data_IF_962542644524
#
_entry.id   IF_962542644524
#
_cell.length_a   1.000
_cell.length_b   1.000
_cell.length_c   1.000
_cell.angle_alpha   90.00
_cell.angle_beta   90.00
_cell.angle_gamma   90.00
#
_symmetry.space_group_name_H-M   'P 1'
#
loop_
_entity.id
_entity.type
_entity.pdbx_description
1 polymer ?
#
# COMPACT_ATOMS: atom_id res chain seq x y z
N UNK A 1 37.35 10.31 75.61
CA UNK A 1 36.11 10.64 75.69
C UNK A 1 36.02 11.61 74.30
N UNK A 2 37.19 12.71 74.34
CA UNK A 2 37.33 13.24 72.90
C UNK A 2 37.23 12.68 71.61
N UNK A 3 37.61 11.61 71.59
CA UNK A 3 38.11 11.00 70.64
C UNK A 3 37.19 9.88 70.33
N UNK A 4 36.29 9.21 71.02
CA UNK A 4 35.09 9.05 70.63
C UNK A 4 33.84 10.01 70.25
N UNK A 5 33.93 11.15 70.92
CA UNK A 5 32.61 11.97 70.57
C UNK A 5 33.27 12.24 69.10
N UNK A 6 34.83 12.61 68.74
CA UNK A 6 34.87 12.41 67.15
C UNK A 6 34.55 11.47 66.17
N UNK A 7 34.76 10.65 66.40
CA UNK A 7 34.21 9.05 65.73
C UNK A 7 32.61 9.15 66.00
N UNK A 8 31.89 9.55 66.71
CA UNK A 8 30.27 9.62 66.66
C UNK A 8 30.59 10.49 65.31
N UNK A 9 31.03 11.70 65.75
CA UNK A 9 30.36 13.25 64.75
C UNK A 9 30.76 12.86 63.69
N UNK A 10 32.07 11.89 63.17
CA UNK A 10 32.16 11.60 61.67
C UNK A 10 31.71 10.09 60.97
N UNK A 11 31.20 9.41 62.01
CA UNK A 11 30.09 8.14 61.66
C UNK A 11 28.73 9.40 60.96
N UNK A 12 28.34 9.78 61.77
CA UNK A 12 26.92 10.75 61.85
C UNK A 12 26.95 11.67 60.65
N UNK A 13 27.85 12.25 60.18
CA UNK A 13 28.43 12.87 58.92
C UNK A 13 28.25 11.84 57.60
N UNK A 14 28.98 10.75 57.93
CA UNK A 14 29.01 10.08 57.00
C UNK A 14 27.28 9.10 56.61
N UNK A 15 26.80 8.74 57.54
CA UNK A 15 25.39 8.05 57.49
C UNK A 15 24.36 8.95 56.65
N UNK A 16 24.50 10.10 57.24
CA UNK A 16 23.93 11.67 56.69
C UNK A 16 23.96 11.78 54.93
N UNK A 17 25.49 11.38 54.56
CA UNK A 17 25.85 12.23 53.53
C UNK A 17 25.80 10.61 52.38
N UNK A 18 25.84 8.92 53.21
CA UNK A 18 24.89 7.90 52.61
C UNK A 18 23.02 8.01 52.12
N UNK A 19 22.80 8.37 53.15
CA UNK A 19 21.18 8.89 52.96
C UNK A 19 20.92 9.96 52.07
N UNK A 20 21.48 11.14 51.75
CA UNK A 20 21.09 11.92 50.39
C UNK A 20 21.81 11.16 49.33
N UNK A 21 22.50 10.50 49.24
CA UNK A 21 23.63 9.66 47.62
C UNK A 21 22.31 8.48 47.98
N UNK A 22 21.71 8.05 48.33
CA UNK A 22 20.85 6.91 48.43
C UNK A 22 19.47 7.61 47.59
N UNK A 23 19.11 8.66 48.56
CA UNK A 23 17.90 9.65 47.92
C UNK A 23 18.26 10.27 46.46
N UNK A 24 19.15 9.94 46.21
CA UNK A 24 19.56 10.66 44.38
C UNK A 24 19.60 9.35 43.72
N UNK A 25 20.38 8.18 44.13
CA UNK A 25 20.08 6.81 43.39
C UNK A 25 18.44 6.30 42.68
N UNK A 26 18.19 6.47 43.64
CA UNK A 26 16.41 6.18 43.83
C UNK A 26 16.07 6.98 42.76
N UNK A 27 16.22 8.13 42.74
CA UNK A 27 15.72 9.31 41.95
C UNK A 27 16.11 8.64 40.62
N UNK A 28 17.20 8.79 40.36
CA UNK A 28 17.92 8.31 38.66
C UNK A 28 17.28 6.85 38.65
N UNK A 29 17.27 5.83 39.36
CA UNK A 29 16.97 4.68 38.79
C UNK A 29 14.84 4.67 38.76
N UNK A 30 14.43 5.32 39.23
CA UNK A 30 13.10 5.93 38.65
C UNK A 30 13.30 6.13 37.05
N UNK A 31 13.90 7.15 36.94
CA UNK A 31 13.96 7.71 35.57
C UNK A 31 14.52 6.62 34.60
N UNK A 32 15.64 6.06 35.04
CA UNK A 32 16.26 4.65 34.65
C UNK A 32 14.88 3.81 33.56
N UNK A 33 13.62 3.51 34.90
CA UNK A 33 13.29 2.19 34.86
C UNK A 33 12.07 2.78 33.74
N UNK A 34 11.37 3.80 34.01
CA UNK A 34 10.67 4.49 32.90
C UNK A 34 11.13 4.77 31.60
N UNK A 35 12.46 5.28 31.34
CA UNK A 35 12.93 5.26 30.40
C UNK A 35 13.06 4.02 29.41
N UNK A 36 13.18 2.70 30.35
CA UNK A 36 13.38 1.45 29.69
C UNK A 36 11.98 0.98 29.09
N UNK A 37 11.01 1.34 30.10
CA UNK A 37 9.70 0.97 29.95
C UNK A 37 9.49 1.62 28.45
N UNK A 38 9.19 3.20 28.33
CA UNK A 38 9.25 3.47 26.51
C UNK A 38 10.57 3.25 25.52
N UNK A 39 11.16 2.72 25.86
CA UNK A 39 11.96 2.28 24.57
C UNK A 39 11.79 0.95 24.37
N UNK A 40 10.75 -0.06 25.59
CA UNK A 40 10.55 -1.70 25.24
C UNK A 40 9.09 -1.03 24.51
N UNK A 41 8.33 -0.15 24.31
CA UNK A 41 6.94 -0.23 24.09
C UNK A 41 7.41 0.60 22.68
N UNK A 42 8.60 1.67 22.15
CA UNK A 42 8.68 1.96 20.87
C UNK A 42 9.29 1.29 20.27
N UNK A 43 9.97 -0.13 20.75
CA UNK A 43 10.62 -1.34 20.29
C UNK A 43 9.66 -2.13 19.48
N UNK A 44 8.43 -2.45 20.06
CA UNK A 44 7.37 -3.03 20.26
C UNK A 44 6.27 -2.87 18.45
N UNK A 45 6.33 -1.04 19.01
CA UNK A 45 5.77 -0.09 17.69
C UNK A 45 6.41 -0.26 16.48
N UNK A 46 7.53 -0.38 16.93
CA UNK A 46 8.49 -0.12 15.51
C UNK A 46 8.31 -1.83 14.74
N UNK A 47 8.35 -2.84 15.45
CA UNK A 47 8.30 -3.80 15.02
C UNK A 47 6.55 -4.29 14.22
N UNK A 48 5.84 -3.71 14.97
CA UNK A 48 4.67 -3.40 14.09
C UNK A 48 4.54 -2.63 12.86
N UNK A 49 5.22 -1.54 12.84
CA UNK A 49 5.21 -0.73 11.92
C UNK A 49 6.12 -1.18 10.68
N UNK A 50 6.92 -1.79 10.73
CA UNK A 50 7.96 -2.78 10.15
C UNK A 50 7.40 -4.15 9.27
N UNK A 51 6.21 -4.77 10.20
CA UNK A 51 5.34 -5.76 9.24
C UNK A 51 4.07 -5.03 8.93
N UNK A 52 3.60 -4.10 8.92
CA UNK A 52 2.75 -3.23 7.90
C UNK A 52 3.13 -2.90 6.91
N UNK A 53 4.40 -2.34 6.54
CA UNK A 53 5.00 -1.62 5.70
C UNK A 53 5.35 -2.91 4.92
N UNK A 54 5.72 -4.27 4.98
CA UNK A 54 5.82 -5.04 4.49
C UNK A 54 4.83 -5.58 3.89
N UNK A 55 3.69 -5.56 4.56
CA UNK A 55 2.33 -5.92 3.71
C UNK A 55 1.98 -4.99 2.93
N UNK A 56 2.13 -3.99 3.14
CA UNK A 56 1.77 -2.95 1.95
C UNK A 56 2.79 -2.40 1.04
N UNK A 57 3.80 -2.80 1.03
CA UNK A 57 4.70 -3.11 0.10
C UNK A 57 4.23 -4.06 -0.86
N UNK A 58 4.16 -5.21 -0.21
CA UNK A 58 3.52 -6.36 -1.00
C UNK A 58 2.33 -6.49 -2.31
N UNK A 59 1.29 -5.74 -1.64
CA UNK A 59 -0.08 -5.11 -1.99
C UNK A 59 0.27 -3.83 -3.08
N UNK A 60 1.07 -3.45 -2.91
CA UNK A 60 1.54 -2.42 -3.86
C UNK A 60 2.36 -3.22 -5.53
N UNK A 61 3.19 -4.29 -5.00
CA UNK A 61 3.65 -4.58 -6.25
C UNK A 61 2.36 -6.00 -6.63
N UNK A 62 1.77 -6.36 -6.22
CA UNK A 62 0.30 -6.35 -6.63
C UNK A 62 -0.12 -6.25 -7.98
N UNK A 63 -0.63 -4.63 -6.63
CA UNK A 63 -1.20 -3.54 -7.58
C UNK A 63 -1.05 -3.34 -8.91
N UNK A 64 0.55 -3.07 -8.79
CA UNK A 64 1.50 -2.58 -9.89
C UNK A 64 1.52 -4.15 -11.29
N UNK A 65 1.22 -5.18 -10.34
CA UNK A 65 1.90 -6.22 -11.47
C UNK A 65 0.14 -6.42 -12.01
N UNK A 66 -0.80 -6.34 -11.35
CA UNK A 66 -2.17 -5.98 -12.57
C UNK A 66 -2.38 -4.91 -13.35
N UNK A 67 -1.94 -3.71 -12.71
CA UNK A 67 -1.79 -2.51 -13.82
C UNK A 67 -0.80 -2.99 -15.24
N UNK A 68 0.48 -3.40 -15.07
CA UNK A 68 1.80 -3.95 -16.28
C UNK A 68 1.14 -5.03 -17.20
N UNK A 69 -0.19 -5.94 -16.37
CA UNK A 69 -0.91 -7.01 -17.41
C UNK A 69 -1.82 -6.13 -18.35
N UNK A 70 -2.51 -5.38 -17.11
CA UNK A 70 -3.78 -5.14 -18.00
C UNK A 70 -3.20 -4.08 -19.15
N UNK A 71 -2.06 -3.31 -19.33
CA UNK A 71 -1.54 -2.51 -20.09
C UNK A 71 -0.82 -3.37 -21.15
N UNK A 72 -0.18 -4.04 -20.54
CA UNK A 72 -0.09 -4.92 -21.89
C UNK A 72 -0.98 -6.00 -22.48
N UNK A 73 -2.44 -5.75 -22.06
CA UNK A 73 -3.80 -6.38 -22.75
C UNK A 73 -3.99 -5.61 -23.70
N UNK A 74 -4.08 -4.42 -23.39
CA UNK A 74 -4.60 -2.86 -24.19
C UNK A 74 -3.45 -2.59 -25.26
N UNK A 75 -2.46 -2.95 -24.94
CA UNK A 75 -0.93 -2.45 -25.85
C UNK A 75 -0.68 -3.28 -26.81
N UNK A 76 -1.73 -4.68 -26.79
CA UNK A 76 -1.53 -5.67 -28.06
C UNK A 76 -3.07 -5.09 -28.75
N UNK A 77 -3.11 -3.99 -28.43
CA UNK A 77 -4.53 -3.51 -29.58
C UNK A 77 -4.38 -2.07 -29.70
N UNK A 78 -4.40 -1.49 -31.15
CA UNK A 78 -4.04 -0.36 -31.65
C UNK A 78 -5.03 0.97 -31.37
N UNK A 79 -5.31 0.96 -30.19
CA UNK A 79 -6.43 1.90 -29.78
C UNK A 79 -6.15 3.78 -30.43
N UNK A 80 -6.62 4.24 -31.66
CA UNK A 80 -6.58 5.04 -32.11
C UNK A 80 -7.39 6.10 -31.40
N UNK A 81 -7.52 7.12 -30.55
CA UNK A 81 -8.98 7.44 -30.14
C UNK A 81 -9.95 8.20 -31.18
N UNK A 82 -10.54 7.48 -31.08
CA UNK A 82 -12.00 8.51 -32.28
C UNK A 82 -11.60 9.48 -31.98
N UNK A 83 -11.39 10.52 -32.99
CA UNK A 83 -11.15 12.31 -32.84
C UNK A 83 -12.93 12.15 -32.69
N UNK A 84 -12.89 13.05 -31.23
CA UNK A 84 -14.79 13.48 -30.82
C UNK A 84 -15.09 14.15 -31.74
N UNK A 85 -14.45 14.91 -32.66
CA UNK A 85 -14.55 15.67 -33.97
C UNK A 85 -15.95 14.95 -35.42
N UNK A 86 -15.61 13.71 -35.70
CA UNK A 86 -16.50 13.18 -36.06
C UNK A 86 -17.91 12.41 -35.69
N UNK A 87 -17.99 12.29 -34.31
CA UNK A 87 -19.30 11.98 -33.76
C UNK A 87 -20.40 13.06 -34.40
N UNK A 88 -20.07 14.31 -34.67
CA UNK A 88 -21.25 15.59 -35.29
C UNK A 88 -21.00 15.49 -36.57
N UNK A 89 -20.64 15.24 -37.50
CA UNK A 89 -20.75 15.36 -39.09
C UNK A 89 -22.07 13.93 -38.77
N UNK A 90 -23.34 14.26 -39.08
CA UNK A 90 -24.27 13.61 -39.63
C UNK A 90 -23.86 13.44 -40.86
N UNK A 91 -24.66 11.64 -41.31
CA UNK A 91 -24.72 11.39 -42.33
C UNK A 91 -24.84 12.14 -43.82
N UNK A 92 -23.55 12.30 -44.40
CA UNK A 92 -23.74 13.43 -45.70
C UNK A 92 -21.95 12.25 -46.55
N UNK A 93 -22.71 11.57 -47.27
CA UNK A 93 -21.99 10.64 -47.96
C UNK A 93 -21.36 11.51 -48.75
N UNK A 94 -20.05 11.53 -49.14
CA UNK A 94 -18.98 12.41 -50.07
C UNK A 94 -17.71 11.30 -50.34
N UNK A 95 -17.33 10.20 -50.91
CA UNK A 95 -16.45 9.94 -51.11
C UNK A 95 -14.59 10.16 -50.81
N UNK A 96 -14.25 9.55 -49.84
CA UNK A 96 -12.89 9.40 -49.42
C UNK A 96 -12.72 8.23 -48.77
N UNK A 97 -11.47 7.24 -49.59
CA UNK A 97 -11.25 6.26 -49.17
C UNK A 97 -11.41 6.03 -47.69
N UNK A 98 -12.39 4.71 -47.16
CA UNK A 98 -12.10 3.96 -46.64
C UNK A 98 -10.85 3.63 -46.18
N UNK A 99 -9.79 4.14 -45.90
CA UNK A 99 -8.89 2.91 -45.21
C UNK A 99 -9.69 2.34 -44.17
N UNK A 100 -9.67 1.25 -44.32
CA UNK A 100 -10.42 0.03 -43.60
C UNK A 100 -9.52 0.01 -42.21
N UNK A 101 -9.04 0.74 -41.42
CA UNK A 101 -9.11 0.95 -40.09
C UNK A 101 -9.91 0.12 -39.35
N UNK A 102 -9.34 -1.20 -38.98
CA UNK A 102 -9.97 -2.24 -38.00
C UNK A 102 -10.45 -1.29 -36.83
N UNK A 103 -11.77 -1.67 -36.03
CA UNK A 103 -11.91 -1.41 -35.34
C UNK A 103 -11.14 -2.24 -33.95
N UNK A 104 -11.11 -1.52 -32.85
CA UNK A 104 -11.01 -2.11 -31.02
C UNK A 104 -11.73 -3.30 -31.02
N UNK A 105 -12.64 -3.14 -31.61
CA UNK A 105 -13.14 -4.72 -31.38
C UNK A 105 -12.94 -5.78 -32.51
N UNK A 106 -12.63 -5.06 -33.57
CA UNK A 106 -11.92 -6.01 -34.97
C UNK A 106 -10.76 -6.64 -34.60
N UNK A 107 -10.33 -5.98 -33.73
CA UNK A 107 -8.60 -6.45 -33.43
C UNK A 107 -8.66 -7.05 -31.92
N UNK A 108 -9.73 -7.67 -31.21
CA UNK A 108 -9.80 -7.65 -30.37
C UNK A 108 -10.46 -9.42 -30.85
N UNK A 109 -10.57 -9.84 -31.32
CA UNK A 109 -11.05 -11.03 -32.21
C UNK A 109 -9.76 -11.97 -32.67
N UNK A 110 -8.57 -11.55 -33.35
CA UNK A 110 -7.68 -12.69 -33.63
C UNK A 110 -6.60 -12.51 -32.49
N UNK A 111 -6.65 -11.39 -31.31
CA UNK A 111 -6.22 -11.60 -30.84
C UNK A 111 -6.09 -12.50 -29.56
N UNK A 112 -7.48 -12.45 -28.99
CA UNK A 112 -7.76 -13.39 -28.05
C UNK A 112 -7.86 -15.18 -28.97
N UNK A 113 -8.02 -15.42 -30.32
CA UNK A 113 -7.53 -16.32 -30.63
C UNK A 113 -6.29 -16.36 -31.07
N UNK A 114 -5.29 -16.12 -30.86
CA UNK A 114 -3.75 -16.52 -30.63
C UNK A 114 -3.67 -16.31 -29.54
N UNK A 115 -4.19 -15.98 -28.33
CA UNK A 115 -3.73 -16.26 -27.34
C UNK A 115 -3.92 -17.24 -26.25
N UNK A 116 -5.30 -17.99 -27.05
CA UNK A 116 -5.91 -19.75 -26.88
C UNK A 116 -5.14 -20.19 -27.57
N UNK A 117 -4.17 -20.17 -28.65
CA UNK A 117 -3.08 -21.17 -29.13
C UNK A 117 -1.75 -21.28 -28.71
N UNK A 118 -1.34 -19.89 -27.72
CA UNK A 118 -0.22 -19.80 -27.42
C UNK A 118 0.09 -20.37 -25.95
N UNK A 119 -0.83 -20.96 -25.21
CA UNK A 119 -0.27 -22.30 -24.53
C UNK A 119 -0.47 -21.69 -22.70
N UNK A 120 -1.37 -20.42 -22.38
CA UNK A 120 -1.32 -20.36 -21.35
C UNK A 120 -2.72 -21.36 -20.71
N UNK A 121 -2.45 -22.13 -20.06
CA UNK A 121 -3.46 -23.25 -19.92
C UNK A 121 -4.27 -22.70 -18.56
N UNK A 122 -5.42 -21.95 -18.52
CA UNK A 122 -6.34 -21.36 -18.31
C UNK A 122 -7.61 -20.95 -18.94
N UNK A 123 -8.43 -21.65 -19.19
CA UNK A 123 -10.05 -21.78 -19.46
C UNK A 123 -10.21 -21.02 -20.04
N UNK A 124 -10.66 -20.53 -21.64
CA UNK A 124 -11.39 -20.23 -22.24
C UNK A 124 -12.66 -20.22 -21.61
N UNK A 125 -13.45 -19.43 -21.21
CA UNK A 125 -15.25 -19.11 -20.91
C UNK A 125 -15.65 -19.12 -22.09
N UNK A 126 -16.03 -20.44 -22.30
CA UNK A 126 -17.53 -20.54 -23.11
C UNK A 126 -18.70 -19.56 -22.73
N UNK A 127 -18.55 -18.21 -23.42
CA UNK A 127 -19.48 -17.36 -23.42
C UNK A 127 -21.09 -18.22 -23.59
N UNK A 128 -21.55 -18.28 -22.26
CA UNK A 128 -22.82 -18.15 -21.77
C UNK A 128 -23.52 -18.04 -20.17
N UNK A 129 -24.15 -17.44 -19.89
CA UNK A 129 -24.71 -16.58 -18.35
C UNK A 129 -23.52 -16.22 -17.24
N UNK A 130 -23.71 -14.71 -17.80
CA UNK A 130 -23.99 -13.70 -16.72
C UNK A 130 -24.48 -12.44 -16.45
N UNK A 131 -25.67 -12.80 -17.22
CA UNK A 131 -26.28 -11.08 -17.10
C UNK A 131 -26.37 -10.47 -15.36
N UNK A 132 -25.81 -9.86 -15.28
CA UNK A 132 -26.03 -8.71 -14.39
C UNK A 132 -26.71 -7.42 -14.94
N UNK A 133 -28.49 -7.33 -14.23
CA UNK A 133 -28.80 -6.19 -14.42
C UNK A 133 -28.02 -5.01 -14.39
N UNK A 134 -28.50 -4.02 -15.49
CA UNK A 134 -27.85 -2.67 -15.38
C UNK A 134 -29.28 -2.22 -14.25
N UNK A 135 -28.67 -1.92 -13.16
CA UNK A 135 -29.75 -0.67 -12.90
C UNK A 135 -29.95 0.17 -13.53
N UNK A 136 -31.29 0.48 -13.93
CA UNK A 136 -31.91 1.60 -14.81
C UNK A 136 -32.48 2.62 -13.89
N UNK A 137 -31.15 3.57 -13.76
CA UNK A 137 -31.72 5.34 -13.04
C UNK A 137 -32.83 5.46 -14.24
N UNK A 138 -34.02 5.28 -13.69
CA UNK A 138 -34.93 6.46 -14.25
C UNK A 138 -34.70 7.67 -13.78
N UNK A 139 -34.67 8.51 -14.46
CA UNK A 139 -34.98 9.86 -14.68
C UNK A 139 -35.71 10.03 -15.78
N UNK A 140 -37.33 10.04 -15.48
CA UNK A 140 -38.21 10.83 -15.80
C UNK A 140 -38.17 12.53 -15.24
N UNK A 141 -38.82 13.66 -16.32
CA UNK A 141 -38.81 14.70 -15.96
C UNK A 141 -40.27 15.11 -15.41
#
# INVERSE_FOLDING_TARGET
>A
MKTLQKDMEDLKESMNGITIDMATLMKQQSAITDLLSEIKQLKWQNMEQAKKIVELENRVADLEQYSRTNDVIITGLAIRPRNYAQATKGATSVNGVVEHEETTEEQMAPFHSSICLKGLNSVCPDQTKSLHPVVQLSSDP
#
